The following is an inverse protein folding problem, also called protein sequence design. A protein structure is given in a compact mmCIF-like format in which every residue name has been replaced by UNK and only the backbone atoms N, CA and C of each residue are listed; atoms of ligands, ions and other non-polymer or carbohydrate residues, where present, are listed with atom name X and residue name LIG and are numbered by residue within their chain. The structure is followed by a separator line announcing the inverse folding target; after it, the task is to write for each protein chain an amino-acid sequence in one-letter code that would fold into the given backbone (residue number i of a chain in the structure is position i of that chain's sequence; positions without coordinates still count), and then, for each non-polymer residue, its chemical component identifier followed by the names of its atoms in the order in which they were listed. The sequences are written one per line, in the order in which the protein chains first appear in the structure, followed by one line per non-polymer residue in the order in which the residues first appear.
data_IF_835244590127
#
_entry.id   IF_835244590127
#
_cell.length_a   1.000
_cell.length_b   1.000
_cell.length_c   1.000
_cell.angle_alpha   90.00
_cell.angle_beta   90.00
_cell.angle_gamma   90.00
#
_symmetry.space_group_name_H-M   'P 1'
#
loop_
_entity.id
_entity.type
_entity.pdbx_description
1 polymer ?
2 water ?
#
# COMPACT_ATOMS: atom_id res chain seq x y z
N UNK A 7 -14.10 16.62 -11.36
CA UNK A 7 -13.45 17.08 -12.60
C UNK A 7 -12.08 16.39 -12.73
N UNK A 8 -11.00 17.16 -12.61
CA UNK A 8 -9.65 16.61 -12.72
C UNK A 8 -8.97 16.51 -11.35
N UNK A 9 -9.51 15.62 -10.51
CA UNK A 9 -9.02 15.36 -9.15
C UNK A 9 -7.52 15.04 -9.09
N UNK A 10 -6.79 15.69 -8.19
CA UNK A 10 -5.36 15.39 -8.07
C UNK A 10 -5.19 14.01 -7.43
N UNK A 11 -4.17 13.28 -7.88
CA UNK A 11 -3.91 11.94 -7.38
C UNK A 11 -2.81 11.85 -6.33
N UNK A 12 -2.96 10.90 -5.41
CA UNK A 12 -1.97 10.69 -4.37
C UNK A 12 -0.69 10.14 -4.99
N UNK A 13 0.40 10.83 -4.69
CA UNK A 13 1.69 10.51 -5.22
C UNK A 13 2.79 10.43 -4.17
N UNK A 14 3.55 9.33 -4.21
CA UNK A 14 4.66 9.14 -3.30
C UNK A 14 5.73 10.12 -3.79
N UNK A 15 5.94 11.17 -3.00
CA UNK A 15 6.87 12.23 -3.33
C UNK A 15 8.36 11.94 -3.12
N UNK A 16 8.68 11.31 -2.00
CA UNK A 16 10.05 10.97 -1.68
C UNK A 16 9.99 9.78 -0.74
N UNK A 17 11.12 9.12 -0.56
CA UNK A 17 11.21 7.95 0.30
C UNK A 17 12.43 8.22 1.16
N UNK A 18 12.38 7.83 2.41
CA UNK A 18 13.53 8.06 3.25
C UNK A 18 13.73 6.97 4.26
N UNK A 19 14.87 7.01 4.92
CA UNK A 19 15.16 6.03 5.95
C UNK A 19 14.21 6.36 7.09
N UNK A 20 13.17 5.56 7.23
CA UNK A 20 12.21 5.79 8.29
C UNK A 20 10.98 6.57 7.88
N UNK A 21 10.83 6.86 6.59
CA UNK A 21 9.66 7.63 6.16
C UNK A 21 9.35 7.55 4.68
N UNK A 22 8.08 7.76 4.38
CA UNK A 22 7.61 7.82 3.01
C UNK A 22 7.01 9.22 2.95
N UNK A 23 7.27 9.93 1.87
CA UNK A 23 6.71 11.26 1.71
C UNK A 23 5.62 11.13 0.67
N UNK A 24 4.40 11.48 1.05
CA UNK A 24 3.30 11.41 0.11
C UNK A 24 2.74 12.82 -0.07
N UNK A 25 2.61 13.24 -1.32
CA UNK A 25 2.08 14.57 -1.63
C UNK A 25 2.88 15.63 -0.88
N UNK A 26 4.18 15.37 -0.72
CA UNK A 26 5.10 16.28 -0.04
C UNK A 26 4.92 16.38 1.48
N UNK A 27 4.35 15.34 2.06
CA UNK A 27 4.14 15.28 3.50
C UNK A 27 4.72 13.94 3.99
N UNK A 28 5.56 14.00 5.02
CA UNK A 28 6.19 12.80 5.57
C UNK A 28 5.33 11.98 6.53
N UNK A 29 5.42 10.66 6.38
CA UNK A 29 4.70 9.75 7.24
C UNK A 29 5.70 8.77 7.83
N UNK A 30 5.64 8.59 9.15
CA UNK A 30 6.54 7.67 9.82
C UNK A 30 5.78 6.52 10.48
N UNK A 31 4.47 6.49 10.25
CA UNK A 31 3.65 5.41 10.75
C UNK A 31 3.07 4.78 9.48
N UNK A 32 2.59 3.54 9.57
CA UNK A 32 2.06 2.87 8.40
C UNK A 32 0.82 3.57 7.85
N UNK A 33 0.72 3.58 6.53
CA UNK A 33 -0.40 4.22 5.84
C UNK A 33 -0.90 3.34 4.69
N UNK A 34 -2.05 3.72 4.15
CA UNK A 34 -2.65 3.00 3.04
C UNK A 34 -3.40 4.05 2.24
N UNK A 35 -3.50 3.86 0.93
CA UNK A 35 -4.19 4.82 0.11
C UNK A 35 -4.26 4.39 -1.33
N UNK A 36 -5.21 5.00 -2.04
CA UNK A 36 -5.45 4.75 -3.44
C UNK A 36 -5.09 6.06 -4.13
N UNK A 37 -5.17 6.10 -5.47
CA UNK A 37 -4.83 7.34 -6.17
C UNK A 37 -5.76 8.48 -5.73
N UNK A 38 -7.03 8.13 -5.59
CA UNK A 38 -8.03 9.08 -5.16
C UNK A 38 -8.34 8.81 -3.70
N UNK A 39 -8.79 9.84 -2.98
CA UNK A 39 -9.13 9.68 -1.57
C UNK A 39 -8.05 10.17 -0.63
N UNK A 40 -8.22 9.97 0.69
CA UNK A 40 -7.24 10.41 1.67
C UNK A 40 -6.15 9.37 1.86
N UNK A 41 -5.05 9.80 2.47
CA UNK A 41 -3.95 8.91 2.79
C UNK A 41 -4.33 8.46 4.19
N UNK A 42 -4.86 7.25 4.31
CA UNK A 42 -5.29 6.76 5.62
C UNK A 42 -4.19 6.09 6.42
N UNK A 43 -4.36 6.09 7.75
CA UNK A 43 -3.42 5.42 8.63
C UNK A 43 -3.82 3.97 8.67
N UNK A 44 -2.79 3.12 8.72
CA UNK A 44 -3.03 1.72 8.70
C UNK A 44 -2.44 1.15 9.98
N UNK A 45 -3.29 0.58 10.87
CA UNK A 45 -2.94 -0.02 12.16
C UNK A 45 -1.97 -1.20 12.15
N UNK A 46 -0.73 -0.96 11.74
CA UNK A 46 0.26 -2.01 11.66
C UNK A 46 1.59 -1.44 11.91
N UNK A 47 2.43 -2.34 12.38
CA UNK A 47 3.72 -1.98 12.82
C UNK A 47 4.83 -2.95 12.54
N UNK A 48 4.45 -4.21 12.36
CA UNK A 48 5.39 -5.22 11.96
C UNK A 48 4.73 -6.16 10.98
N UNK A 49 5.43 -6.41 9.88
CA UNK A 49 4.97 -7.29 8.80
C UNK A 49 4.43 -8.55 9.48
N UNK A 50 4.79 -8.73 10.75
CA UNK A 50 4.36 -9.90 11.52
C UNK A 50 2.90 -9.82 11.97
N UNK A 51 2.42 -8.61 12.23
CA UNK A 51 1.04 -8.44 12.64
C UNK A 51 0.12 -8.03 11.49
N UNK A 52 0.47 -8.44 10.28
CA UNK A 52 -0.33 -8.14 9.10
C UNK A 52 -1.32 -9.29 8.93
N UNK A 53 -2.61 -8.95 8.88
CA UNK A 53 -3.66 -9.96 8.74
C UNK A 53 -4.58 -9.67 7.56
N UNK A 54 -5.18 -10.72 7.01
CA UNK A 54 -6.10 -10.58 5.89
C UNK A 54 -7.14 -9.52 6.21
N UNK A 55 -7.52 -9.45 7.47
CA UNK A 55 -8.51 -8.48 7.92
C UNK A 55 -7.96 -7.07 7.71
N UNK A 56 -6.67 -6.91 7.95
CA UNK A 56 -6.01 -5.62 7.77
C UNK A 56 -5.79 -5.32 6.30
N UNK A 57 -5.43 -6.34 5.53
CA UNK A 57 -5.19 -6.18 4.11
C UNK A 57 -6.45 -5.76 3.37
N UNK A 58 -7.58 -6.30 3.80
CA UNK A 58 -8.85 -5.98 3.17
C UNK A 58 -9.36 -4.59 3.52
N UNK A 59 -9.03 -4.11 4.70
CA UNK A 59 -9.46 -2.77 5.07
C UNK A 59 -8.64 -1.76 4.26
N UNK A 60 -7.38 -2.09 4.00
CA UNK A 60 -6.49 -1.23 3.23
C UNK A 60 -6.95 -1.19 1.76
N UNK A 61 -7.24 -2.37 1.23
CA UNK A 61 -7.71 -2.51 -0.13
C UNK A 61 -9.14 -1.96 -0.21
N UNK A 62 -9.88 -2.14 0.88
CA UNK A 62 -11.27 -1.72 0.96
C UNK A 62 -11.63 -0.28 0.62
N UNK A 63 -10.63 0.54 0.32
CA UNK A 63 -10.91 1.91 -0.06
C UNK A 63 -10.86 1.92 -1.58
N UNK A 64 -12.01 1.63 -2.19
CA UNK A 64 -12.12 1.58 -3.65
C UNK A 64 -11.56 0.27 -4.17
N UNK A 88 -12.50 -4.55 -5.86
CA UNK A 88 -12.61 -3.53 -6.89
C UNK A 88 -11.29 -2.93 -7.38
N UNK A 89 -10.15 -3.27 -6.72
CA UNK A 89 -8.86 -2.73 -7.15
C UNK A 89 -8.11 -3.83 -7.90
N UNK A 90 -7.26 -3.44 -8.85
CA UNK A 90 -6.49 -4.41 -9.62
C UNK A 90 -5.45 -5.10 -8.74
N UNK A 91 -4.59 -4.29 -8.12
CA UNK A 91 -3.51 -4.79 -7.28
C UNK A 91 -3.41 -4.09 -5.93
N UNK A 92 -3.12 -4.87 -4.88
CA UNK A 92 -2.90 -4.30 -3.57
C UNK A 92 -1.42 -4.51 -3.29
N UNK A 93 -0.68 -3.42 -3.31
CA UNK A 93 0.75 -3.45 -3.05
C UNK A 93 0.93 -3.37 -1.55
N UNK A 94 1.82 -4.19 -1.01
CA UNK A 94 2.08 -4.17 0.41
C UNK A 94 3.57 -3.98 0.69
N UNK A 95 3.91 -2.85 1.30
CA UNK A 95 5.28 -2.54 1.65
C UNK A 95 5.55 -3.05 3.05
N UNK A 96 6.30 -4.13 3.13
CA UNK A 96 6.61 -4.76 4.41
C UNK A 96 7.85 -4.20 5.08
N UNK A 97 8.11 -2.93 4.81
CA UNK A 97 9.27 -2.30 5.42
C UNK A 97 10.57 -2.42 4.65
N UNK A 98 11.64 -2.52 5.42
CA UNK A 98 13.00 -2.57 4.88
C UNK A 98 13.32 -3.71 3.93
N UNK A 99 12.68 -4.85 4.12
CA UNK A 99 12.90 -5.97 3.24
C UNK A 99 11.57 -6.64 2.97
N UNK A 100 11.56 -7.50 1.96
CA UNK A 100 10.36 -8.21 1.61
C UNK A 100 10.05 -9.22 2.71
N UNK A 101 8.77 -9.51 2.88
CA UNK A 101 8.29 -10.45 3.88
C UNK A 101 7.17 -11.18 3.17
N UNK A 102 7.28 -12.50 3.10
CA UNK A 102 6.26 -13.29 2.43
C UNK A 102 4.95 -13.31 3.19
N UNK A 103 3.86 -13.05 2.48
CA UNK A 103 2.52 -13.07 3.05
C UNK A 103 1.93 -14.45 2.77
N UNK A 104 1.34 -15.06 3.79
CA UNK A 104 0.77 -16.38 3.61
C UNK A 104 -0.65 -16.45 3.08
N UNK A 105 -1.09 -17.64 2.66
CA UNK A 105 -2.42 -17.96 2.12
C UNK A 105 -3.59 -17.42 2.95
N UNK A 106 -3.48 -17.50 4.27
CA UNK A 106 -4.53 -17.01 5.15
C UNK A 106 -4.55 -15.48 5.21
N UNK A 107 -3.55 -14.84 4.61
CA UNK A 107 -3.46 -13.38 4.60
C UNK A 107 -4.08 -12.87 3.31
N UNK A 108 -3.60 -13.49 2.25
CA UNK A 108 -3.93 -13.16 0.88
C UNK A 108 -5.11 -13.84 0.17
N UNK A 109 -5.64 -14.95 0.68
CA UNK A 109 -6.75 -15.57 -0.03
C UNK A 109 -8.06 -14.78 -0.13
N UNK A 110 -8.58 -14.28 1.00
CA UNK A 110 -9.82 -13.52 0.90
C UNK A 110 -9.80 -12.54 -0.29
N UNK A 111 -8.71 -11.79 -0.40
CA UNK A 111 -8.56 -10.83 -1.48
C UNK A 111 -8.64 -11.47 -2.86
N UNK A 112 -7.93 -12.58 -3.06
CA UNK A 112 -7.96 -13.26 -4.34
C UNK A 112 -9.40 -13.71 -4.56
N UNK A 113 -10.07 -14.04 -3.46
CA UNK A 113 -11.45 -14.47 -3.51
C UNK A 113 -12.27 -13.36 -4.17
N UNK A 114 -11.66 -12.18 -4.23
CA UNK A 114 -12.29 -11.01 -4.83
C UNK A 114 -11.59 -10.60 -6.12
N UNK A 115 -10.72 -11.46 -6.61
CA UNK A 115 -10.00 -11.15 -7.83
C UNK A 115 -8.94 -10.08 -7.61
N UNK A 116 -8.66 -9.74 -6.36
CA UNK A 116 -7.66 -8.73 -6.06
C UNK A 116 -6.33 -9.43 -5.84
N UNK A 117 -5.32 -9.03 -6.60
CA UNK A 117 -4.01 -9.63 -6.47
C UNK A 117 -3.13 -8.78 -5.58
N UNK A 118 -2.39 -9.41 -4.68
CA UNK A 118 -1.52 -8.67 -3.78
C UNK A 118 -0.05 -8.98 -3.96
N UNK A 119 0.78 -7.98 -3.72
CA UNK A 119 2.21 -8.11 -3.87
C UNK A 119 2.93 -7.45 -2.71
N UNK A 120 3.70 -8.23 -1.96
CA UNK A 120 4.45 -7.70 -0.84
C UNK A 120 5.88 -7.49 -1.30
N UNK A 121 6.51 -6.42 -0.82
CA UNK A 121 7.88 -6.13 -1.19
C UNK A 121 8.36 -5.09 -0.20
N UNK A 122 9.66 -4.84 -0.16
CA UNK A 122 10.17 -3.84 0.76
C UNK A 122 9.44 -2.54 0.43
N UNK A 123 9.30 -1.69 1.44
CA UNK A 123 8.59 -0.43 1.31
C UNK A 123 9.03 0.58 0.24
N UNK A 124 10.33 0.80 0.07
CA UNK A 124 10.75 1.77 -0.96
C UNK A 124 10.31 1.32 -2.36
N UNK A 125 10.24 0.01 -2.56
CA UNK A 125 9.82 -0.54 -3.85
C UNK A 125 8.30 -0.47 -4.00
N UNK A 126 7.59 -0.77 -2.92
CA UNK A 126 6.13 -0.70 -2.94
C UNK A 126 5.70 0.71 -3.37
N UNK A 127 6.28 1.71 -2.71
CA UNK A 127 6.00 3.11 -2.98
C UNK A 127 6.25 3.47 -4.44
N UNK A 128 7.41 3.05 -4.92
CA UNK A 128 7.84 3.28 -6.28
C UNK A 128 6.99 2.48 -7.27
N UNK A 129 6.59 1.28 -6.89
CA UNK A 129 5.76 0.49 -7.79
C UNK A 129 4.35 1.09 -7.84
N UNK A 130 3.96 1.75 -6.77
CA UNK A 130 2.65 2.39 -6.70
C UNK A 130 2.58 3.57 -7.66
N UNK A 131 3.61 4.42 -7.63
CA UNK A 131 3.66 5.58 -8.51
C UNK A 131 3.50 5.13 -9.96
N UNK A 132 4.17 4.04 -10.31
CA UNK A 132 4.12 3.52 -11.68
C UNK A 132 2.75 2.99 -12.06
N UNK A 133 2.21 2.07 -11.27
CA UNK A 133 0.90 1.52 -11.57
C UNK A 133 -0.14 2.65 -11.63
N UNK A 134 0.12 3.69 -10.86
CA UNK A 134 -0.76 4.83 -10.80
C UNK A 134 -0.57 5.67 -12.06
N UNK A 135 0.68 5.91 -12.44
CA UNK A 135 0.95 6.70 -13.64
C UNK A 135 0.33 6.11 -14.91
N UNK A 136 0.25 4.79 -15.01
CA UNK A 136 -0.35 4.18 -16.19
C UNK A 136 -1.83 3.92 -15.97
N UNK A 137 -2.39 4.64 -15.00
CA UNK A 137 -3.80 4.56 -14.67
C UNK A 137 -4.43 3.24 -14.29
N UNK A 138 -3.74 2.42 -13.50
CA UNK A 138 -4.31 1.15 -13.07
C UNK A 138 -5.04 1.38 -11.75
N UNK A 139 -6.00 0.52 -11.42
CA UNK A 139 -6.74 0.65 -10.16
C UNK A 139 -5.89 -0.01 -9.07
N UNK A 140 -5.07 0.81 -8.41
CA UNK A 140 -4.15 0.31 -7.40
C UNK A 140 -4.26 0.92 -6.00
N UNK A 141 -4.05 0.10 -4.98
CA UNK A 141 -4.04 0.57 -3.59
C UNK A 141 -2.69 0.15 -3.04
N UNK A 142 -2.15 0.93 -2.12
CA UNK A 142 -0.87 0.57 -1.53
C UNK A 142 -0.92 0.73 -0.01
N UNK A 143 -0.31 -0.24 0.68
CA UNK A 143 -0.21 -0.27 2.13
C UNK A 143 1.29 -0.32 2.40
N UNK A 144 1.79 0.59 3.24
CA UNK A 144 3.22 0.69 3.54
C UNK A 144 3.59 0.82 5.01
N UNK A 145 4.55 0.00 5.44
CA UNK A 145 5.10 0.04 6.79
C UNK A 145 6.41 0.78 6.55
N UNK A 146 6.62 1.93 7.20
CA UNK A 146 7.86 2.69 6.99
C UNK A 146 9.10 2.09 7.64
N UNK A 147 10.22 2.79 7.49
CA UNK A 147 11.48 2.31 8.06
C UNK A 147 11.67 0.88 7.58
#
# INVERSE_FOLDING_TARGET
XKLHTDPATALNTVTAYGDGYIEVNQVRFSHAIAFAPEGPVASWPVQRPADITASLLQQAAGLAEVVRDPLAFLDEPEAGAGARPANAPEVLLVGTGRRQHLLGPEQVRPLLAMGVGVEAMDTQAAARTYNILMAEGRRVVVALLPDGDS
#
